data_IF_257070573190
#
_entry.id   IF_257070573190
#
_cell.length_a   1.000
_cell.length_b   1.000
_cell.length_c   1.000
_cell.angle_alpha   90.00
_cell.angle_beta   90.00
_cell.angle_gamma   90.00
#
_symmetry.space_group_name_H-M   'P 1'
#
loop_
_entity.id
_entity.type
_entity.pdbx_description
1 polymer ?
#
# COMPACT_ATOMS: atom_id res chain seq x y z
N UNK A 1 10.34 13.33 -68.57
CA UNK A 1 9.45 12.52 -69.52
C UNK A 1 10.47 11.85 -70.40
N UNK A 2 10.45 10.65 -69.50
CA UNK A 2 11.47 9.41 -70.04
C UNK A 2 13.02 9.07 -70.61
N UNK A 3 13.47 8.43 -70.31
CA UNK A 3 13.04 7.12 -69.78
C UNK A 3 14.75 6.37 -70.16
N UNK A 4 15.49 5.29 -69.33
CA UNK A 4 16.40 4.34 -69.95
C UNK A 4 16.63 3.21 -68.58
N UNK A 5 16.67 1.94 -69.05
CA UNK A 5 16.50 0.63 -68.60
C UNK A 5 17.74 0.30 -68.46
N UNK A 6 18.01 -0.81 -67.10
CA UNK A 6 18.55 -2.03 -67.57
C UNK A 6 20.00 -2.48 -66.68
N UNK A 7 19.62 -2.79 -65.54
CA UNK A 7 20.25 -4.82 -65.44
C UNK A 7 21.69 -4.67 -64.93
N UNK A 8 21.76 -5.50 -63.82
CA UNK A 8 22.47 -6.09 -62.85
C UNK A 8 23.92 -6.20 -63.74
N UNK A 9 25.29 -7.23 -62.76
CA UNK A 9 25.65 -7.76 -62.03
C UNK A 9 26.04 -8.08 -61.43
N UNK A 10 25.92 -8.94 -60.13
CA UNK A 10 27.00 -10.12 -59.91
C UNK A 10 28.33 -9.25 -59.20
N UNK A 11 28.63 -10.16 -58.13
CA UNK A 11 28.77 -10.69 -57.55
C UNK A 11 30.23 -11.04 -57.11
N UNK A 12 30.97 -10.99 -55.56
CA UNK A 12 32.54 -11.55 -55.41
C UNK A 12 33.79 -12.10 -55.58
N UNK A 13 34.33 -11.76 -54.92
CA UNK A 13 35.92 -12.59 -54.86
C UNK A 13 36.56 -11.79 -53.67
N UNK A 14 36.01 -12.30 -52.43
CA UNK A 14 37.52 -13.73 -51.92
C UNK A 14 38.66 -12.79 -51.49
N UNK A 15 38.83 -12.77 -50.18
CA UNK A 15 40.48 -13.34 -49.67
C UNK A 15 41.02 -12.91 -48.42
N UNK A 16 40.15 -13.19 -47.00
CA UNK A 16 41.38 -13.56 -45.90
C UNK A 16 41.99 -12.86 -44.62
N UNK A 17 41.93 -13.92 -43.57
CA UNK A 17 41.64 -12.49 -42.92
C UNK A 17 43.22 -12.03 -41.79
N UNK A 18 43.03 -11.16 -41.09
CA UNK A 18 44.27 -10.72 -39.81
C UNK A 18 43.23 -10.62 -38.33
N UNK A 19 43.14 -11.77 -37.41
CA UNK A 19 43.16 -11.35 -36.11
C UNK A 19 43.20 -9.89 -35.46
N UNK A 20 41.63 -10.46 -34.49
CA UNK A 20 41.96 -9.25 -33.48
C UNK A 20 40.77 -10.24 -32.37
N UNK A 21 40.99 -10.50 -31.52
CA UNK A 21 40.09 -10.45 -29.90
C UNK A 21 38.75 -10.70 -29.97
N UNK A 22 38.67 -11.27 -28.32
CA UNK A 22 37.49 -11.67 -28.47
C UNK A 22 36.79 -10.45 -27.54
N UNK A 23 35.66 -10.35 -27.97
CA UNK A 23 34.43 -9.47 -26.56
C UNK A 23 33.21 -11.04 -26.51
N UNK A 24 33.29 -11.69 -25.81
CA UNK A 24 32.27 -12.66 -24.69
C UNK A 24 31.18 -11.80 -24.56
N UNK A 25 29.90 -11.67 -25.16
CA UNK A 25 28.92 -11.33 -24.94
C UNK A 25 28.05 -12.63 -24.31
N UNK A 26 28.36 -12.61 -22.68
CA UNK A 26 27.85 -13.37 -22.06
C UNK A 26 26.25 -13.28 -21.68
N UNK A 27 25.21 -14.29 -22.40
CA UNK A 27 23.66 -14.07 -22.45
C UNK A 27 23.46 -14.25 -21.56
N UNK A 28 22.67 -12.65 -20.86
CA UNK A 28 21.42 -12.66 -19.60
C UNK A 28 20.41 -13.73 -20.10
N UNK A 29 20.30 -14.83 -19.16
CA UNK A 29 19.46 -15.62 -18.74
C UNK A 29 18.48 -14.53 -18.42
N UNK A 30 16.71 -15.14 -18.68
CA UNK A 30 15.72 -14.48 -17.83
C UNK A 30 15.96 -15.53 -16.69
N UNK A 31 15.80 -14.13 -15.29
CA UNK A 31 15.64 -14.79 -14.20
C UNK A 31 14.27 -15.46 -14.23
N UNK A 32 14.42 -17.11 -13.84
CA UNK A 32 13.16 -18.13 -13.12
C UNK A 32 12.62 -17.92 -12.36
N UNK A 33 11.58 -16.51 -12.03
CA UNK A 33 10.93 -16.17 -10.68
C UNK A 33 9.89 -17.98 -10.48
N UNK A 34 10.59 -18.82 -9.36
CA UNK A 34 9.39 -19.92 -8.60
C UNK A 34 8.42 -19.34 -8.35
N UNK A 35 7.36 -20.07 -7.73
CA UNK A 35 6.28 -20.07 -7.02
C UNK A 35 6.74 -19.23 -5.95
N UNK A 36 6.41 -18.55 -5.37
CA UNK A 36 5.88 -17.72 -4.16
C UNK A 36 5.72 -18.57 -3.11
N UNK A 37 7.03 -18.50 -1.96
CA UNK A 37 6.63 -19.42 -0.89
C UNK A 37 5.49 -19.40 -0.35
N UNK A 38 5.34 -20.48 0.56
CA UNK A 38 4.31 -20.26 1.73
C UNK A 38 4.12 -19.76 2.64
N UNK A 39 5.23 -19.08 2.72
CA UNK A 39 5.36 -18.21 4.26
C UNK A 39 5.20 -16.91 3.69
N UNK A 40 4.85 -16.41 2.33
CA UNK A 40 4.00 -15.14 1.96
C UNK A 40 2.68 -15.43 2.83
N UNK A 41 2.51 -16.78 2.34
CA UNK A 41 0.33 -17.32 2.56
C UNK A 41 0.41 -17.10 4.65
N UNK A 42 1.24 -17.40 4.76
CA UNK A 42 0.84 -17.69 6.88
C UNK A 42 1.20 -16.16 7.16
N UNK A 43 1.12 -14.84 6.98
CA UNK A 43 0.93 -13.87 7.39
C UNK A 43 -0.53 -13.63 7.54
N UNK A 44 -1.72 -14.36 6.56
CA UNK A 44 -2.71 -14.00 6.52
C UNK A 44 -3.73 -14.77 7.64
N UNK A 45 -2.63 -15.69 8.27
CA UNK A 45 -3.53 -16.89 9.16
C UNK A 45 -3.34 -17.36 10.66
N UNK A 46 -2.26 -16.19 11.11
CA UNK A 46 -2.16 -15.75 12.53
C UNK A 46 -3.40 -15.24 12.72
N UNK A 47 -4.21 -16.08 14.09
CA UNK A 47 -5.26 -15.51 15.17
C UNK A 47 -4.47 -14.58 15.88
N UNK A 48 -4.56 -13.59 15.47
CA UNK A 48 -4.22 -11.89 16.55
C UNK A 48 -4.98 -12.19 17.79
N UNK A 49 -4.83 -12.82 18.73
CA UNK A 49 -5.81 -12.64 19.80
C UNK A 49 -6.40 -11.43 20.26
N UNK A 50 -7.91 -11.61 20.17
CA UNK A 50 -8.65 -9.92 19.89
C UNK A 50 -7.79 -8.93 21.05
N UNK A 51 -6.84 -7.86 20.35
CA UNK A 51 -7.13 -7.09 20.66
C UNK A 51 -8.26 -6.05 20.17
N UNK A 52 -9.11 -5.36 20.97
CA UNK A 52 -10.21 -4.47 20.58
C UNK A 52 -9.83 -3.57 19.76
N UNK A 53 -10.57 -2.98 19.09
CA UNK A 53 -9.97 -1.46 18.38
C UNK A 53 -10.66 -0.53 19.51
N UNK A 54 -9.18 0.33 19.57
CA UNK A 54 -9.61 1.70 20.62
C UNK A 54 -9.61 2.51 20.07
N UNK A 55 -10.48 3.83 20.37
CA UNK A 55 -10.82 4.85 19.73
C UNK A 55 -9.31 5.82 20.72
N UNK A 56 -8.76 6.97 19.85
CA UNK A 56 -8.02 7.71 20.01
C UNK A 56 -7.83 8.15 21.38
N UNK A 57 -9.01 8.28 22.23
CA UNK A 57 -9.32 9.31 23.46
C UNK A 57 -8.28 7.78 24.38
N UNK A 58 -8.93 7.26 23.75
CA UNK A 58 -8.78 5.49 25.03
C UNK A 58 -7.07 4.88 24.66
N UNK A 59 -6.50 5.51 23.98
CA UNK A 59 -4.76 5.33 23.75
C UNK A 59 -4.16 5.99 24.64
N UNK A 60 -3.23 5.08 25.61
CA UNK A 60 -2.44 6.17 26.72
C UNK A 60 -1.18 6.06 25.45
N UNK A 61 -0.82 7.37 25.37
CA UNK A 61 0.38 7.25 24.40
C UNK A 61 1.86 7.21 24.91
N UNK A 62 2.03 7.51 26.81
CA UNK A 62 3.03 6.75 27.11
C UNK A 62 2.93 5.26 27.03
N UNK A 63 2.24 4.46 26.62
CA UNK A 63 2.46 2.77 26.71
C UNK A 63 2.74 2.79 25.22
N UNK A 64 2.89 3.12 23.83
CA UNK A 64 3.01 3.50 22.92
C UNK A 64 4.31 3.01 22.52
N UNK A 65 4.95 1.82 21.67
CA UNK A 65 6.51 1.54 21.81
C UNK A 65 6.54 0.84 20.79
N UNK A 66 7.46 0.63 19.93
CA UNK A 66 8.30 0.16 18.55
C UNK A 66 9.41 -0.44 19.15
N UNK A 67 9.40 -1.56 18.15
CA UNK A 67 10.90 -2.39 18.25
C UNK A 67 10.88 -2.84 16.88
N UNK A 68 12.65 -3.52 16.43
CA UNK A 68 12.73 -4.00 15.59
C UNK A 68 12.45 -5.32 15.29
N UNK A 69 11.93 -6.08 14.72
CA UNK A 69 11.67 -7.58 14.11
C UNK A 69 12.06 -8.25 13.58
N UNK A 70 12.67 -9.32 13.22
CA UNK A 70 13.39 -10.11 12.30
C UNK A 70 12.27 -10.05 11.34
N UNK A 71 12.62 -10.32 10.29
CA UNK A 71 11.75 -10.10 8.47
C UNK A 71 13.05 -10.62 7.59
N UNK A 72 12.02 -11.05 6.25
CA UNK A 72 12.74 -12.33 5.65
C UNK A 72 13.95 -12.01 5.08
N UNK A 73 15.03 -12.98 5.00
CA UNK A 73 16.38 -13.01 4.60
C UNK A 73 17.23 -12.14 5.73
N UNK A 74 17.26 -12.13 6.86
CA UNK A 74 18.02 -11.38 8.12
C UNK A 74 17.55 -10.08 8.34
N UNK A 75 16.51 -9.26 6.95
CA UNK A 75 16.10 -7.93 7.43
C UNK A 75 15.27 -7.60 8.74
N UNK A 76 14.92 -6.45 8.77
CA UNK A 76 14.40 -6.48 10.14
C UNK A 76 13.43 -5.18 9.58
N UNK A 77 11.91 -5.28 10.06
CA UNK A 77 10.90 -4.39 10.05
C UNK A 77 10.73 -3.76 11.62
N UNK A 78 10.44 -2.40 11.28
CA UNK A 78 9.52 -2.04 12.71
C UNK A 78 8.61 -2.88 12.87
N UNK A 79 8.05 -2.75 14.27
CA UNK A 79 7.11 -3.55 14.77
C UNK A 79 6.48 -2.47 15.80
N UNK A 80 4.98 -1.68 16.00
CA UNK A 80 4.20 -1.26 16.51
C UNK A 80 4.20 -2.08 17.44
N UNK A 81 4.44 -2.02 18.86
CA UNK A 81 3.86 -3.01 19.73
C UNK A 81 2.21 -2.96 20.35
N UNK A 82 1.67 -3.81 20.85
CA UNK A 82 0.66 -3.85 20.75
C UNK A 82 -0.61 -4.00 19.96
N UNK A 83 -0.15 -4.05 18.64
CA UNK A 83 -0.80 -4.48 17.61
C UNK A 83 -1.81 -3.44 17.48
N UNK A 84 -1.46 -2.16 17.46
CA UNK A 84 -2.43 -0.61 17.57
C UNK A 84 -3.18 -1.09 16.53
N UNK A 85 -4.76 -0.82 17.04
CA UNK A 85 -5.73 -1.13 16.58
C UNK A 85 -6.67 0.14 16.58
N UNK A 86 -7.34 0.93 15.79
CA UNK A 86 -8.23 2.18 16.11
C UNK A 86 -9.45 2.22 15.22
N UNK A 87 -10.14 2.76 16.08
CA UNK A 87 -12.01 2.65 15.75
C UNK A 87 -12.46 4.57 15.74
N UNK A 88 -11.80 5.21 14.46
CA UNK A 88 -12.72 6.15 14.26
C UNK A 88 -13.82 6.27 13.62
N UNK A 89 -14.73 6.70 14.39
CA UNK A 89 -15.92 7.04 14.50
C UNK A 89 -16.30 9.01 13.15
N UNK A 90 -17.23 8.73 12.77
CA UNK A 90 -18.10 9.80 11.88
C UNK A 90 -17.14 10.53 11.31
N UNK A 91 -15.58 9.65 10.41
CA UNK A 91 -14.44 10.23 9.94
C UNK A 91 -15.17 11.57 8.62
N UNK A 92 -15.30 12.60 8.02
CA UNK A 92 -15.45 12.69 6.49
C UNK A 92 -14.34 12.46 5.86
N UNK A 93 -15.03 12.08 4.41
CA UNK A 93 -14.21 11.80 3.37
C UNK A 93 -14.03 12.82 2.89
N UNK A 94 -12.49 13.07 2.40
CA UNK A 94 -11.92 14.59 1.71
C UNK A 94 -11.59 13.85 -0.02
N UNK A 95 -11.55 12.63 -0.02
CA UNK A 95 -10.95 12.16 -1.16
C UNK A 95 -11.51 10.59 -1.48
N UNK A 96 -12.05 9.81 -2.08
CA UNK A 96 -13.32 8.76 -2.63
C UNK A 96 -11.77 8.08 -3.26
N UNK A 97 -12.44 6.47 -3.53
CA UNK A 97 -10.82 5.69 -4.03
C UNK A 97 -10.74 6.58 -5.19
N UNK A 98 -9.44 6.48 -5.76
CA UNK A 98 -9.09 7.09 -7.20
C UNK A 98 -9.00 5.14 -7.56
N UNK A 99 -9.16 5.59 -8.70
CA UNK A 99 -9.47 4.24 -10.00
C UNK A 99 -8.66 4.64 -10.87
N UNK A 100 -7.87 5.46 -11.47
CA UNK A 100 -7.33 6.17 -12.38
C UNK A 100 -6.35 5.11 -12.50
N UNK A 101 -5.78 4.90 -13.44
CA UNK A 101 -4.69 4.16 -14.31
C UNK A 101 -3.19 4.31 -14.00
N UNK A 102 -3.03 5.32 -12.90
CA UNK A 102 -1.78 6.08 -12.41
C UNK A 102 -1.30 5.26 -11.14
N UNK A 103 -2.42 4.33 -10.29
CA UNK A 103 -1.91 4.54 -8.76
C UNK A 103 -2.19 2.73 -8.70
N UNK A 104 -1.43 2.30 -9.33
CA UNK A 104 -0.79 0.89 -9.29
C UNK A 104 0.21 0.85 -8.03
N UNK A 105 0.30 -0.18 -7.12
CA UNK A 105 1.46 -0.77 -6.64
C UNK A 105 2.35 -1.18 -7.68
N UNK A 106 3.48 -1.86 -6.93
CA UNK A 106 4.87 -2.46 -7.43
C UNK A 106 4.67 -3.85 -8.28
N UNK A 107 3.41 -4.51 -7.43
CA UNK A 107 2.65 -5.77 -8.17
C UNK A 107 1.84 -5.63 -9.49
N UNK A 108 1.57 -4.02 -9.39
CA UNK A 108 0.90 -4.09 -10.58
C UNK A 108 -0.78 -4.21 -10.00
N UNK A 109 -0.72 -3.73 -8.58
CA UNK A 109 -2.11 -4.10 -8.07
C UNK A 109 -2.89 -2.94 -8.15
N UNK A 110 -4.01 -2.37 -8.01
CA UNK A 110 -4.56 -1.00 -7.68
C UNK A 110 -4.66 -0.85 -6.46
N UNK A 111 -4.03 0.67 -6.43
CA UNK A 111 -4.01 0.95 -4.56
C UNK A 111 -5.12 1.89 -4.23
N UNK A 112 -5.67 0.80 -3.57
CA UNK A 112 -7.48 1.55 -3.15
C UNK A 112 -6.85 2.00 -1.99
N UNK A 113 -7.02 4.14 -1.61
CA UNK A 113 -7.14 4.49 -0.55
C UNK A 113 -7.47 5.93 -0.91
N UNK A 114 -8.50 5.78 0.85
CA UNK A 114 -9.72 7.07 0.75
C UNK A 114 -8.51 7.84 1.87
N UNK A 115 -8.84 9.42 1.33
CA UNK A 115 -8.30 10.40 2.47
C UNK A 115 -9.33 11.25 2.90
N UNK A 116 -9.81 10.88 4.56
CA UNK A 116 -10.09 11.17 5.35
C UNK A 116 -9.58 12.39 6.44
N UNK A 117 -10.81 13.31 7.10
CA UNK A 117 -10.03 14.59 8.30
C UNK A 117 -9.89 13.37 9.48
N UNK A 118 -8.51 14.21 9.83
CA UNK A 118 -8.29 13.43 11.37
C UNK A 118 -8.78 13.77 12.40
N UNK A 119 -8.84 13.93 13.41
CA UNK A 119 -9.53 14.62 14.62
C UNK A 119 -8.23 14.84 15.07
N UNK A 120 -8.37 15.92 16.10
CA UNK A 120 -6.90 16.21 16.69
C UNK A 120 -6.67 15.39 17.97
N UNK A 121 -7.49 14.45 18.15
CA UNK A 121 -6.90 13.59 19.20
C UNK A 121 -6.19 12.11 18.36
N UNK A 122 -7.00 12.11 17.26
CA UNK A 122 -6.48 11.09 16.27
C UNK A 122 -4.85 11.54 15.67
N UNK A 123 -4.84 13.11 15.43
CA UNK A 123 -3.62 13.11 14.94
C UNK A 123 -2.21 13.44 16.14
N UNK A 124 -2.78 13.33 17.46
CA UNK A 124 -2.13 13.39 18.59
C UNK A 124 -1.55 11.94 18.61
N UNK A 125 -2.10 10.80 18.38
CA UNK A 125 -1.93 9.37 18.38
C UNK A 125 -1.01 9.21 17.59
N UNK A 126 -1.42 9.64 16.57
CA UNK A 126 -0.81 9.02 15.13
C UNK A 126 0.99 9.91 15.22
N UNK A 127 0.70 10.67 15.32
CA UNK A 127 1.96 11.73 15.32
C UNK A 127 3.65 11.05 16.57
N UNK A 128 2.56 10.61 17.23
CA UNK A 128 3.51 10.01 18.80
C UNK A 128 3.94 9.07 18.52
N UNK A 129 2.96 7.91 17.61
CA UNK A 129 3.55 6.66 16.43
C UNK A 129 4.56 7.07 15.98
N UNK A 130 4.38 8.48 14.61
CA UNK A 130 5.63 8.40 13.99
C UNK A 130 6.59 8.84 14.50
N UNK A 131 6.69 9.63 15.82
CA UNK A 131 8.09 10.19 16.05
C UNK A 131 8.60 8.91 16.87
N UNK A 132 7.91 7.65 17.78
CA UNK A 132 8.44 6.72 18.08
C UNK A 132 9.15 5.70 16.88
N UNK A 133 8.42 5.84 15.93
CA UNK A 133 8.90 4.98 14.86
C UNK A 133 10.12 5.57 13.58
N UNK A 134 10.17 6.44 13.71
CA UNK A 134 11.08 7.43 13.10
C UNK A 134 12.14 7.17 13.09
N UNK A 135 12.14 7.70 14.77
CA UNK A 135 13.77 7.79 15.88
C UNK A 135 14.46 6.31 15.63
N UNK A 136 13.26 5.13 15.63
CA UNK A 136 13.61 3.65 15.53
C UNK A 136 14.51 4.11 14.22
N UNK A 137 13.71 3.89 13.54
CA UNK A 137 13.97 3.90 11.82
C UNK A 137 15.65 4.38 11.64
N UNK A 138 15.87 6.27 12.26
CA UNK A 138 17.17 6.36 12.21
C UNK A 138 17.99 5.86 13.34
N UNK A 139 18.05 5.62 14.35
CA UNK A 139 18.73 4.84 14.77
C UNK A 139 19.28 3.32 14.56
N UNK A 140 18.50 2.80 13.94
CA UNK A 140 18.92 1.11 13.07
C UNK A 140 20.00 1.70 11.59
N UNK A 141 19.94 2.68 11.49
CA UNK A 141 20.66 3.30 10.28
C UNK A 141 20.13 3.23 9.13
N UNK A 142 18.70 3.13 8.83
CA UNK A 142 17.99 3.50 7.71
C UNK A 142 18.53 4.97 7.18
N UNK A 143 18.14 5.03 5.56
CA UNK A 143 18.10 6.35 5.43
C UNK A 143 17.07 6.65 4.26
N UNK A 144 16.37 5.94 4.57
CA UNK A 144 15.12 6.04 3.89
C UNK A 144 14.21 7.52 4.83
N UNK A 145 13.57 8.22 3.26
CA UNK A 145 12.82 9.56 3.47
C UNK A 145 11.35 8.92 4.22
N UNK A 146 11.50 9.30 5.73
CA UNK A 146 10.26 9.30 6.19
C UNK A 146 9.08 10.24 6.14
N UNK A 147 8.01 9.67 5.95
CA UNK A 147 6.84 9.91 5.63
C UNK A 147 5.70 10.09 6.40
N UNK A 148 5.08 11.14 7.03
CA UNK A 148 4.48 11.43 7.98
C UNK A 148 2.92 10.93 7.55
N UNK A 149 2.55 10.51 8.77
CA UNK A 149 1.10 9.24 8.09
C UNK A 149 0.07 10.48 8.19
N UNK A 150 0.16 11.80 9.30
CA UNK A 150 -0.86 12.79 9.34
C UNK A 150 -0.27 13.75 8.31
N UNK A 151 -1.23 14.15 6.78
CA UNK A 151 -0.94 15.36 5.83
C UNK A 151 -1.46 16.19 6.40
N UNK A 152 -0.24 17.32 6.15
CA UNK A 152 -1.15 18.73 6.78
C UNK A 152 -0.84 19.55 5.63
N UNK A 153 -0.74 19.47 4.11
CA UNK A 153 -0.95 19.87 3.36
C UNK A 153 -1.83 21.00 3.14
N UNK A 154 -3.13 21.00 3.56
CA UNK A 154 -4.27 21.34 3.33
C UNK A 154 -4.53 22.08 5.14
N UNK A 155 -5.97 23.14 4.43
CA UNK A 155 -6.18 23.94 6.04
C UNK A 155 -6.91 23.31 6.97
N UNK A 156 -7.34 22.01 7.10
CA UNK A 156 -7.34 20.93 8.04
C UNK A 156 -6.16 19.08 8.06
N UNK A 157 -6.13 18.77 8.66
CA UNK A 157 -5.09 17.49 8.93
C UNK A 157 -5.84 16.20 8.26
N UNK A 158 -5.28 15.56 7.60
CA UNK A 158 -5.56 14.37 6.64
C UNK A 158 -5.39 12.65 6.68
N UNK A 159 -5.86 12.02 6.74
CA UNK A 159 -4.90 10.64 7.03
C UNK A 159 -5.32 9.62 5.77
N UNK A 160 -4.43 8.54 5.26
CA UNK A 160 -4.85 8.29 4.21
C UNK A 160 -5.09 6.47 4.85
N UNK A 161 -6.16 5.99 4.60
CA UNK A 161 -6.89 4.75 5.03
C UNK A 161 -6.59 4.03 3.15
N UNK A 162 -5.89 2.95 3.81
CA UNK A 162 -5.34 1.99 2.56
C UNK A 162 -6.39 0.51 2.50
N UNK A 163 -7.20 -0.02 2.10
CA UNK A 163 -7.82 -1.10 1.68
C UNK A 163 -7.02 -1.74 1.04
N UNK A 164 -6.38 -3.32 1.70
CA UNK A 164 -5.73 -4.16 1.00
C UNK A 164 -6.91 -4.73 0.40
N UNK A 165 -6.30 -5.45 -1.23
CA UNK A 165 -6.85 -6.45 -1.73
C UNK A 165 -6.25 -7.86 -0.96
N UNK A 166 -7.38 -8.57 -0.96
CA UNK A 166 -6.50 -10.19 -0.67
C UNK A 166 -6.55 -10.84 -1.66
N UNK A 167 -5.17 -11.38 -2.07
CA UNK A 167 -4.66 -12.05 -2.96
C UNK A 167 -4.77 -13.21 -4.06
N UNK A 168 -5.42 -14.22 -4.16
CA UNK A 168 -5.46 -14.95 -5.74
C UNK A 168 -6.86 -15.05 -5.65
N UNK A 169 -7.96 -14.38 -4.48
CA UNK A 169 -9.58 -14.53 -4.61
C UNK A 169 -10.14 -13.12 -4.92
N UNK A 170 -9.26 -12.52 -5.08
CA UNK A 170 -9.37 -10.70 -5.77
C UNK A 170 -11.12 -10.32 -5.08
N UNK A 171 -10.63 -10.17 -3.69
CA UNK A 171 -11.63 -9.67 -2.86
C UNK A 171 -11.14 -8.82 -1.98
N UNK A 172 -11.68 -7.68 -1.27
CA UNK A 172 -11.08 -6.90 -0.39
C UNK A 172 -10.93 -7.81 1.31
N UNK A 173 -9.99 -7.22 1.89
CA UNK A 173 -10.01 -7.90 3.32
C UNK A 173 -10.17 -6.89 4.07
N UNK A 174 -10.46 -5.99 3.73
CA UNK A 174 -11.16 -4.97 4.18
C UNK A 174 -13.08 -5.54 4.18
N UNK A 175 -13.57 -6.14 5.58
CA UNK A 175 -15.06 -5.43 5.70
C UNK A 175 -15.44 -4.61 5.40
N UNK A 176 -16.60 -4.41 4.88
CA UNK A 176 -17.52 -2.96 4.41
C UNK A 176 -18.99 -2.88 4.99
N UNK A 177 -19.20 -2.06 5.37
CA UNK A 177 -20.88 -2.30 5.60
C UNK A 177 -20.78 -0.46 5.27
N UNK A 178 -22.44 -0.65 5.38
CA UNK A 178 -23.62 0.25 5.45
C UNK A 178 -24.59 1.01 6.07
N UNK A 179 -24.24 1.99 6.64
CA UNK A 179 -25.28 2.31 7.73
C UNK A 179 -26.31 3.57 7.02
N UNK A 180 -27.61 2.69 7.66
CA UNK A 180 -28.91 3.23 6.97
C UNK A 180 -28.91 4.11 8.50
N UNK A 181 -29.75 5.58 8.54
CA UNK A 181 -30.03 6.57 9.46
C UNK A 181 -30.70 6.09 10.34
N UNK A 182 -31.08 4.88 10.11
CA UNK A 182 -32.26 4.53 11.46
C UNK A 182 -30.89 3.25 12.52
N UNK A 183 -29.90 3.48 12.06
CA UNK A 183 -28.38 3.25 12.63
C UNK A 183 -28.05 1.77 12.39
N UNK A 184 -29.12 1.20 11.65
CA UNK A 184 -28.64 -0.54 11.36
C UNK A 184 -27.61 -0.60 9.90
N UNK A 185 -26.49 -1.25 10.26
CA UNK A 185 -25.58 -1.81 9.37
C UNK A 185 -25.70 -3.04 8.67
N UNK A 186 -25.53 -3.18 7.52
CA UNK A 186 -25.78 -3.91 6.58
C UNK A 186 -24.44 -4.20 5.84
N UNK A 187 -23.86 -5.17 6.08
CA UNK A 187 -22.40 -5.64 5.24
C UNK A 187 -22.58 -5.47 3.85
N UNK A 188 -22.01 -5.22 3.13
CA UNK A 188 -21.74 -5.36 1.73
C UNK A 188 -21.05 -5.83 1.46
N UNK A 189 -21.13 -7.59 0.57
CA UNK A 189 -20.19 -8.18 0.30
C UNK A 189 -20.03 -8.47 -1.35
N UNK A 190 -18.82 -8.24 -1.60
CA UNK A 190 -17.99 -8.26 -2.87
C UNK A 190 -17.76 -9.73 -3.34
N UNK A 191 -18.67 -10.24 -4.61
CA UNK A 191 -18.28 -11.59 -5.65
C UNK A 191 -17.14 -11.45 -6.15
N UNK A 192 -16.48 -10.10 -6.40
CA UNK A 192 -15.56 -9.81 -7.34
C UNK A 192 -14.52 -8.81 -7.00
N UNK A 193 -13.54 -8.57 -7.64
CA UNK A 193 -13.29 -7.32 -7.60
C UNK A 193 -13.24 -6.60 -8.29
N UNK A 194 -13.77 -5.22 -8.20
CA UNK A 194 -14.33 -4.03 -9.03
C UNK A 194 -14.23 -2.75 -8.29
N UNK A 195 -12.83 -2.31 -8.43
CA UNK A 195 -12.60 -1.21 -7.96
C UNK A 195 -13.22 0.17 -8.42
N UNK A 196 -14.15 -0.15 -9.59
CA UNK A 196 -15.43 0.72 -9.42
C UNK A 196 -16.31 1.04 -9.06
N UNK A 197 -17.36 -0.27 -8.71
CA UNK A 197 -18.03 -0.23 -7.84
C UNK A 197 -17.42 0.13 -6.15
N UNK A 198 -16.35 -0.29 -6.02
CA UNK A 198 -15.98 0.52 -4.91
C UNK A 198 -16.21 1.97 -4.45
N UNK A 199 -15.60 2.24 -5.12
CA UNK A 199 -15.35 3.94 -5.63
C UNK A 199 -16.69 5.08 -5.30
N UNK A 200 -17.94 4.08 -5.86
CA UNK A 200 -19.15 4.91 -6.02
C UNK A 200 -19.85 4.89 -4.23
N UNK A 201 -18.93 3.72 -3.70
CA UNK A 201 -19.67 4.17 -2.50
C UNK A 201 -18.99 5.15 -1.11
N UNK A 202 -17.67 5.36 -1.63
CA UNK A 202 -16.82 6.13 -0.76
C UNK A 202 -16.57 7.97 -1.45
N UNK A 203 -18.25 8.31 -1.73
CA UNK A 203 -18.25 9.71 -1.71
C UNK A 203 -17.43 10.98 -1.06
N UNK A 204 -17.05 11.71 -1.74
CA UNK A 204 -16.19 13.13 -1.23
C UNK A 204 -17.41 14.05 -0.56
N UNK A 205 -17.00 14.23 0.98
CA UNK A 205 -18.19 15.08 1.81
C UNK A 205 -19.06 14.20 2.67
N UNK A 206 -18.88 13.01 2.51
CA UNK A 206 -19.88 11.95 3.06
C UNK A 206 -18.86 11.50 4.65
N UNK A 207 -19.28 10.66 5.18
CA UNK A 207 -19.05 10.36 6.53
C UNK A 207 -18.95 8.78 6.02
N UNK A 208 -17.88 8.40 7.08
CA UNK A 208 -17.68 6.86 7.89
C UNK A 208 -16.79 7.07 9.16
N UNK A 209 -16.97 5.12 9.86
CA UNK A 209 -16.54 4.69 10.47
C UNK A 209 -15.31 4.30 10.32
N UNK A 210 -14.26 4.27 10.86
CA UNK A 210 -13.10 3.67 10.27
C UNK A 210 -12.13 3.27 11.13
N UNK A 211 -11.88 1.33 11.04
CA UNK A 211 -11.16 0.48 11.95
C UNK A 211 -10.22 0.28 10.41
N UNK A 212 -8.96 0.43 11.90
CA UNK A 212 -7.79 -0.33 11.01
C UNK A 212 -6.88 -0.13 12.25
N UNK A 213 -5.38 -0.57 11.68
CA UNK A 213 -4.21 -1.38 12.27
C UNK A 213 -3.26 -0.46 11.67
N UNK A 214 -1.95 -0.20 12.13
CA UNK A 214 -0.90 0.89 12.03
C UNK A 214 0.08 -0.35 11.46
N UNK A 215 0.20 0.00 10.13
CA UNK A 215 1.72 -0.74 9.18
C UNK A 215 2.88 0.21 8.93
N UNK A 216 3.63 0.30 10.32
CA UNK A 216 5.27 0.46 9.38
C UNK A 216 5.97 -0.06 8.61
N UNK A 217 6.28 0.58 7.13
CA UNK A 217 6.74 0.28 6.28
C UNK A 217 8.26 1.19 5.29
N UNK A 218 9.29 0.46 5.41
CA UNK A 218 10.67 0.86 5.03
C UNK A 218 10.40 0.44 3.38
N UNK A 219 10.66 1.01 2.52
CA UNK A 219 10.62 0.60 0.87
C UNK A 219 10.92 1.52 -0.14
N UNK A 220 11.79 1.40 -1.06
CA UNK A 220 12.12 2.08 -1.92
C UNK A 220 12.40 3.70 -1.57
N UNK A 221 13.37 3.85 -0.41
CA UNK A 221 14.00 4.76 -0.06
C UNK A 221 12.83 5.71 0.47
N UNK A 222 11.57 5.05 0.98
CA UNK A 222 10.41 5.94 1.87
C UNK A 222 9.88 5.30 3.08
N UNK A 223 10.23 5.30 4.23
CA UNK A 223 9.94 5.11 5.25
C UNK A 223 8.23 5.97 5.67
N UNK A 224 7.94 4.77 6.49
CA UNK A 224 6.59 5.65 6.87
C UNK A 224 5.30 4.39 7.74
N UNK A 225 4.28 5.32 8.52
CA UNK A 225 3.14 3.83 8.73
C UNK A 225 1.97 4.07 7.60
N UNK A 226 1.55 3.17 7.52
CA UNK A 226 0.12 2.98 6.91
C UNK A 226 -0.62 2.76 7.44
N UNK A 227 -1.93 3.35 7.31
CA UNK A 227 -3.34 2.98 8.08
C UNK A 227 -4.09 1.78 6.85
N UNK A 228 -4.15 0.70 7.75
CA UNK A 228 -4.66 -0.58 6.61
C UNK A 228 -5.56 -0.74 7.17
N UNK A 229 -6.92 -0.48 6.90
CA UNK A 229 -8.76 -0.65 6.86
C UNK A 229 -8.29 -1.96 7.20
N UNK A 230 -9.50 -2.60 8.09
CA UNK A 230 -9.76 -3.40 8.57
C UNK A 230 -11.64 -3.77 8.75
N UNK A 231 -12.23 -2.44 9.20
CA UNK A 231 -13.65 -2.82 8.88
C UNK A 231 -13.87 -1.20 8.35
N UNK A 232 -14.72 -0.39 7.52
CA UNK A 232 -15.21 0.73 7.11
C UNK A 232 -16.82 0.48 6.67
N UNK A 233 -17.43 1.43 8.07
CA UNK A 233 -18.98 1.75 7.99
C UNK A 233 -19.15 2.87 7.38
N UNK A 234 -19.99 2.56 5.97
CA UNK A 234 -19.98 4.17 5.13
C UNK A 234 -21.31 4.96 5.81
N UNK A 235 -21.99 5.83 6.47
CA UNK A 235 -23.03 6.92 6.49
C UNK A 235 -23.50 6.77 5.84
N UNK A 236 -25.22 6.72 5.04
CA UNK A 236 -26.13 6.82 4.17
C UNK A 236 -26.57 8.13 4.62
N UNK A 237 -25.97 9.15 3.56
CA UNK A 237 -26.94 11.06 3.73
C UNK A 237 -28.13 10.54 4.16
#
# INVERSE_FOLDING_TARGET
MYSQESSLPEMLTENDPITSLSTQNAGLHPLHMGPLSNEMQEELNQPDAAVGFLEPDEVSIPSIYASLVPWYRGSQRIKLLHDLQLCCRRMKIRFGININSEYFDNAGRLKLNIMADASPNLCKVLDACDDIASKLSEDSGSNSEWRPVVIRQYDYPAVRLHIPASGDIRIYATEIYKKEPCGTEQRLVFTKFDPSELSTLFKQGSFMDAFFSLDPYDYQQKAGIRLVAKKLVIHSN
#
